data_IF_048226205105
#
_entry.id   IF_048226205105
#
_cell.length_a   1.000
_cell.length_b   1.000
_cell.length_c   1.000
_cell.angle_alpha   90.00
_cell.angle_beta   90.00
_cell.angle_gamma   90.00
#
_symmetry.space_group_name_H-M   'P 1'
#
loop_
_entity.id
_entity.type
_entity.pdbx_description
1 polymer ?
#
# COMPACT_ATOMS: atom_id res chain seq x y z
N UNK A 1 14.48 1.28 -16.62
CA UNK A 1 15.17 2.05 -16.79
C UNK A 1 15.34 3.07 -17.43
N UNK A 2 14.34 3.56 -18.85
CA UNK A 2 13.95 4.97 -19.17
C UNK A 2 13.71 5.79 -18.16
N UNK A 3 12.63 5.69 -17.51
CA UNK A 3 11.94 6.15 -15.85
C UNK A 3 13.49 7.36 -15.49
N UNK A 4 14.18 6.35 -15.10
CA UNK A 4 15.39 6.57 -14.32
C UNK A 4 16.26 7.52 -14.92
N UNK A 5 16.65 7.45 -16.11
CA UNK A 5 17.51 8.11 -17.23
C UNK A 5 16.93 9.45 -17.45
N UNK A 6 16.11 9.37 -17.23
CA UNK A 6 15.26 10.96 -17.12
C UNK A 6 15.74 12.44 -16.05
N UNK A 7 15.86 11.38 -15.32
CA UNK A 7 16.66 12.63 -14.15
C UNK A 7 18.06 11.86 -13.86
N UNK A 8 18.61 10.69 -14.15
CA UNK A 8 20.08 10.24 -13.78
C UNK A 8 20.75 10.15 -15.05
N UNK A 9 21.99 11.04 -14.97
CA UNK A 9 22.67 11.13 -16.32
C UNK A 9 24.28 10.48 -16.33
N UNK A 10 24.30 9.72 -14.48
CA UNK A 10 25.55 8.97 -14.60
C UNK A 10 25.10 7.33 -15.03
N UNK A 11 25.43 6.78 -16.30
CA UNK A 11 25.74 5.84 -16.65
C UNK A 11 25.83 4.56 -15.51
N UNK A 12 27.02 4.92 -14.73
CA UNK A 12 27.65 3.86 -13.42
C UNK A 12 26.58 3.55 -12.66
N UNK A 13 25.63 4.69 -12.25
CA UNK A 13 24.87 4.23 -11.48
C UNK A 13 23.27 3.80 -11.70
N UNK A 14 23.07 3.75 -12.83
CA UNK A 14 22.32 3.51 -13.94
C UNK A 14 22.64 1.73 -14.25
N UNK A 15 23.81 1.55 -14.28
CA UNK A 15 23.82 0.40 -14.41
C UNK A 15 24.06 -0.66 -13.43
N UNK A 16 24.65 -0.10 -12.14
CA UNK A 16 24.35 -0.55 -11.23
C UNK A 16 22.96 -0.84 -10.52
N UNK A 17 21.95 -0.38 -10.83
CA UNK A 17 21.18 -0.02 -10.52
C UNK A 17 19.97 -1.59 -11.85
N UNK A 18 20.52 -1.06 -12.22
CA UNK A 18 20.25 -2.43 -13.44
C UNK A 18 20.60 -3.84 -13.31
N UNK A 19 21.51 -3.72 -12.64
CA UNK A 19 22.54 -4.80 -12.31
C UNK A 19 21.96 -5.81 -10.67
N UNK A 20 21.50 -4.85 -10.02
CA UNK A 20 20.51 -5.21 -8.87
C UNK A 20 19.23 -5.84 -8.90
N UNK A 21 18.59 -5.17 -10.34
CA UNK A 21 17.05 -5.54 -10.49
C UNK A 21 17.10 -6.83 -11.17
N UNK A 22 18.43 -7.55 -12.06
CA UNK A 22 18.55 -8.40 -12.84
C UNK A 22 19.20 -9.53 -12.33
N UNK A 23 19.59 -9.34 -10.66
CA UNK A 23 19.90 -10.14 -10.11
C UNK A 23 18.76 -11.52 -9.83
N UNK A 24 19.05 -12.73 -10.31
CA UNK A 24 18.64 -13.62 -9.27
C UNK A 24 18.46 -13.33 -7.97
N UNK A 25 17.19 -14.98 -8.25
CA UNK A 25 16.81 -15.58 -6.82
C UNK A 25 17.47 -16.81 -6.88
N UNK A 26 18.09 -16.86 -5.74
CA UNK A 26 18.17 -18.84 -4.88
C UNK A 26 17.47 -18.62 -4.60
N UNK A 27 16.81 -20.03 -5.25
CA UNK A 27 15.47 -20.74 -4.71
C UNK A 27 15.83 -22.49 -4.58
N UNK A 28 15.92 -22.84 -3.34
CA UNK A 28 16.55 -24.36 -3.21
C UNK A 28 17.94 -24.45 -4.24
N UNK A 29 18.37 -23.59 -3.67
CA UNK A 29 19.62 -23.70 -4.20
C UNK A 29 20.16 -23.66 -5.58
N UNK A 30 19.37 -23.54 -6.59
CA UNK A 30 19.46 -23.47 -7.84
C UNK A 30 18.77 -21.46 -8.52
N UNK A 31 20.00 -20.78 -8.80
CA UNK A 31 19.79 -19.59 -9.63
C UNK A 31 18.54 -19.38 -10.77
N UNK A 32 17.50 -18.83 -10.35
CA UNK A 32 16.71 -18.13 -10.88
C UNK A 32 16.57 -17.05 -11.61
N UNK A 33 16.81 -16.83 -13.19
CA UNK A 33 16.96 -15.19 -13.68
C UNK A 33 15.94 -14.95 -13.19
N UNK A 34 15.53 -13.62 -12.87
CA UNK A 34 14.86 -12.58 -12.58
C UNK A 34 14.48 -11.74 -14.20
N UNK A 35 12.91 -11.79 -14.23
CA UNK A 35 12.31 -11.25 -15.52
C UNK A 35 11.52 -9.80 -14.96
N UNK A 36 11.05 -9.32 -13.54
CA UNK A 36 10.16 -9.16 -13.46
C UNK A 36 10.02 -8.83 -12.07
N UNK A 37 10.30 -7.93 -11.62
CA UNK A 37 10.00 -7.01 -9.65
C UNK A 37 11.14 -6.48 -9.19
N UNK A 38 11.50 -6.23 -7.79
CA UNK A 38 12.42 -5.90 -7.30
C UNK A 38 12.76 -7.06 -6.21
N UNK A 39 14.34 -7.19 -6.09
CA UNK A 39 14.31 -7.88 -5.05
C UNK A 39 13.39 -7.56 -3.43
N UNK A 40 13.10 -8.88 -3.11
CA UNK A 40 12.54 -8.66 -2.06
C UNK A 40 13.16 -8.25 -0.60
N UNK A 41 12.53 -7.27 0.02
CA UNK A 41 13.73 -6.96 1.23
C UNK A 41 14.62 -5.90 0.76
N UNK A 42 14.73 -5.92 -0.16
CA UNK A 42 15.83 -4.64 -1.46
C UNK A 42 15.40 -3.26 -0.74
N UNK A 43 16.41 -2.41 -0.19
CA UNK A 43 15.91 -1.08 0.66
C UNK A 43 15.72 -0.13 -0.09
N UNK A 44 16.29 -0.80 -1.70
CA UNK A 44 15.93 0.43 -2.98
C UNK A 44 14.75 0.37 -3.53
N UNK A 45 13.72 -0.96 -3.41
CA UNK A 45 12.42 -1.44 -4.07
C UNK A 45 11.14 -0.62 -3.68
N UNK A 46 11.32 0.47 -2.10
CA UNK A 46 10.25 0.95 -2.12
C UNK A 46 10.59 2.82 -2.41
N UNK A 47 11.63 2.87 -2.84
CA UNK A 47 12.25 4.40 -3.58
C UNK A 47 11.59 4.14 -5.41
N UNK A 48 12.48 2.75 -5.85
CA UNK A 48 11.59 2.64 -7.48
C UNK A 48 10.58 2.21 -7.44
N UNK A 49 9.75 1.75 -6.55
CA UNK A 49 8.43 1.75 -6.93
C UNK A 49 7.35 3.34 -6.71
N UNK A 50 7.96 3.77 -5.65
CA UNK A 50 7.62 5.82 -6.08
C UNK A 50 7.62 6.72 -7.11
N UNK A 51 8.79 6.23 -8.17
CA UNK A 51 9.73 6.54 -9.02
C UNK A 51 8.57 6.43 -10.17
N UNK A 52 8.32 4.54 -9.99
CA UNK A 52 7.62 4.57 -11.18
C UNK A 52 5.74 4.83 -10.81
N UNK A 53 5.83 4.96 -9.83
CA UNK A 53 3.94 5.42 -9.15
C UNK A 53 3.91 7.23 -9.33
N UNK A 54 4.99 7.69 -9.15
CA UNK A 54 4.71 8.95 -9.67
C UNK A 54 4.79 9.65 -11.09
N UNK A 55 4.56 8.82 -12.11
CA UNK A 55 4.10 8.69 -13.16
C UNK A 55 2.41 9.17 -13.05
N UNK A 56 1.83 7.79 -12.49
CA UNK A 56 0.43 7.69 -11.81
C UNK A 56 0.11 8.90 -11.16
N UNK A 57 0.88 9.67 -10.35
CA UNK A 57 0.21 10.94 -9.72
C UNK A 57 0.40 11.85 -10.92
N UNK A 58 1.31 11.93 -11.60
CA UNK A 58 1.40 13.12 -12.81
C UNK A 58 0.20 12.71 -13.43
N UNK A 59 -0.79 11.95 -14.13
CA UNK A 59 -1.24 11.52 -15.01
C UNK A 59 -2.94 11.95 -14.14
N UNK A 60 -2.87 11.31 -12.90
CA UNK A 60 -4.22 12.14 -12.37
C UNK A 60 -4.06 13.76 -11.76
N UNK A 61 -2.85 14.23 -11.75
CA UNK A 61 -2.86 15.89 -11.15
C UNK A 61 -3.13 16.36 -12.61
N UNK A 62 -2.73 15.79 -13.93
CA UNK A 62 -2.96 16.65 -15.14
C UNK A 62 -4.63 16.43 -15.40
N UNK A 63 -5.34 15.33 -15.33
CA UNK A 63 -6.49 15.25 -14.79
C UNK A 63 -7.57 15.92 -14.29
N UNK A 64 -6.52 16.89 -13.31
CA UNK A 64 -7.64 17.53 -12.30
C UNK A 64 -8.22 16.53 -11.06
N UNK A 65 -7.91 15.10 -11.19
CA UNK A 65 -8.16 14.02 -9.83
C UNK A 65 -7.56 14.53 -8.23
N UNK A 66 -8.93 14.58 -7.49
CA UNK A 66 -8.49 14.16 -6.16
C UNK A 66 -8.23 13.03 -5.81
N UNK A 67 -6.97 12.97 -5.31
CA UNK A 67 -6.50 11.51 -4.87
C UNK A 67 -5.53 11.76 -3.78
N UNK A 68 -5.40 10.59 -3.12
CA UNK A 68 -4.73 10.33 -1.98
C UNK A 68 -3.78 9.05 -2.38
N UNK A 69 -2.75 8.52 -2.13
CA UNK A 69 -1.73 7.56 -2.43
C UNK A 69 -0.80 7.43 -1.22
N UNK A 70 -0.72 6.29 -0.98
CA UNK A 70 0.35 5.63 -0.03
C UNK A 70 0.84 4.31 -0.19
N UNK A 71 2.27 4.60 -1.03
CA UNK A 71 2.70 3.16 -1.34
C UNK A 71 1.53 3.13 -3.21
N UNK A 72 1.39 1.69 -2.67
CA UNK A 72 0.57 1.23 -4.08
C UNK A 72 -0.80 1.10 -3.65
N UNK A 73 -1.45 1.72 -2.40
CA UNK A 73 -2.76 1.89 -2.04
C UNK A 73 -3.12 3.74 -3.15
N UNK A 74 -3.93 3.64 -3.60
CA UNK A 74 -4.30 4.95 -4.08
C UNK A 74 -5.93 4.92 -4.19
N UNK A 75 -6.28 6.40 -3.42
CA UNK A 75 -7.94 6.39 -3.49
C UNK A 75 -8.10 7.98 -4.46
N UNK A 76 -8.92 7.37 -5.06
CA UNK A 76 -9.72 8.65 -6.20
C UNK A 76 -11.01 9.09 -5.66
N UNK A 77 -10.56 10.22 -5.68
CA UNK A 77 -12.73 10.90 -5.00
C UNK A 77 -12.96 11.68 -6.17
N UNK A 78 -14.34 11.32 -5.73
CA UNK A 78 -15.27 11.79 -7.19
C UNK A 78 -16.64 12.28 -6.85
N UNK A 79 -16.79 12.85 -7.18
CA UNK A 79 -19.09 13.66 -6.96
C UNK A 79 -19.84 12.58 -7.07
N UNK A 80 -19.98 11.28 -8.34
CA UNK A 80 -20.82 10.54 -8.62
C UNK A 80 -20.40 9.04 -9.23
N UNK A 81 -21.39 7.99 -8.51
CA UNK A 81 -20.82 6.75 -9.31
C UNK A 81 -20.54 6.71 -10.68
N UNK A 82 -20.69 7.22 -11.64
CA UNK A 82 -20.84 7.36 -12.57
C UNK A 82 -19.43 7.64 -13.14
N UNK A 83 -19.12 8.42 -12.56
CA UNK A 83 -17.73 9.37 -12.59
C UNK A 83 -16.51 8.24 -12.23
N UNK A 84 -16.78 7.88 -10.99
CA UNK A 84 -16.39 6.85 -10.52
C UNK A 84 -15.73 5.88 -11.07
N UNK A 85 -17.04 5.05 -11.99
CA UNK A 85 -16.79 3.89 -12.66
C UNK A 85 -16.15 4.07 -13.94
N UNK A 86 -16.13 5.53 -14.73
CA UNK A 86 -15.32 5.83 -15.73
C UNK A 86 -14.16 5.84 -15.26
N UNK A 87 -13.50 6.34 -13.71
CA UNK A 87 -12.13 6.72 -13.96
C UNK A 87 -11.71 5.33 -13.56
N UNK A 88 -12.42 4.70 -12.93
CA UNK A 88 -11.75 3.31 -12.77
C UNK A 88 -11.42 2.53 -13.59
N UNK A 89 -11.99 2.54 -14.67
CA UNK A 89 -11.53 1.59 -15.85
C UNK A 89 -10.47 2.81 -16.73
N UNK A 90 -10.55 4.05 -16.45
CA UNK A 90 -9.27 4.69 -17.74
C UNK A 90 -8.13 4.63 -16.90
N UNK A 91 -8.61 4.69 -15.25
CA UNK A 91 -6.96 4.62 -14.87
C UNK A 91 -6.51 3.27 -14.46
N UNK A 92 -7.30 1.86 -14.75
CA UNK A 92 -6.91 0.58 -14.56
C UNK A 92 -6.20 0.52 -16.37
N UNK A 93 -6.68 0.70 -17.05
CA UNK A 93 -6.42 0.50 -18.62
C UNK A 93 -5.18 1.70 -18.54
N UNK A 94 -4.47 3.07 -18.30
CA UNK A 94 -3.13 3.36 -18.01
C UNK A 94 -2.12 3.04 -16.86
N UNK A 95 -2.63 2.30 -16.22
CA UNK A 95 -1.60 1.33 -15.17
C UNK A 95 -0.97 0.12 -15.84
N UNK A 96 -2.58 -0.43 -16.59
CA UNK A 96 -2.20 -1.91 -17.29
C UNK A 96 -1.29 -1.51 -18.43
N UNK A 97 -1.46 -0.71 -19.46
CA UNK A 97 -0.70 -0.12 -20.80
C UNK A 97 0.29 0.64 -20.78
N UNK A 98 0.56 1.74 -19.52
CA UNK A 98 1.69 2.69 -19.56
C UNK A 98 2.27 2.13 -18.87
N UNK A 99 2.23 1.40 -17.67
CA UNK A 99 3.46 1.56 -16.16
C UNK A 99 3.83 0.02 -16.35
N UNK A 100 2.71 -1.19 -17.46
CA UNK A 100 3.11 -2.34 -17.33
C UNK A 100 2.85 -3.37 -16.17
N UNK A 101 1.51 -2.05 -15.19
CA UNK A 101 1.45 -2.65 -13.95
C UNK A 101 0.43 -3.87 -13.45
N UNK A 102 -0.08 -5.12 -12.96
CA UNK A 102 -1.37 -5.42 -12.87
C UNK A 102 -2.17 -4.78 -11.51
N UNK A 103 -2.88 -4.27 -11.60
CA UNK A 103 -4.15 -3.94 -10.84
C UNK A 103 -4.83 -5.07 -9.81
N UNK A 104 -4.77 -5.12 -8.82
CA UNK A 104 -5.75 -6.12 -7.88
C UNK A 104 -7.33 -5.80 -7.78
N UNK A 105 -7.97 -6.41 -9.09
CA UNK A 105 -9.59 -5.90 -9.34
C UNK A 105 -10.65 -6.53 -8.44
N UNK A 106 -9.80 -7.40 -7.46
CA UNK A 106 -10.22 -8.16 -6.07
C UNK A 106 -10.46 -6.97 -5.09
N UNK A 107 -9.56 -6.10 -4.90
CA UNK A 107 -9.23 -5.33 -3.63
C UNK A 107 -9.89 -4.04 -4.42
N UNK A 108 -10.22 -3.70 -5.45
CA UNK A 108 -9.75 -1.99 -6.40
C UNK A 108 -11.60 -2.10 -6.56
N UNK A 109 -11.89 -1.16 -5.88
CA UNK A 109 -13.70 -1.15 -5.58
C UNK A 109 -14.32 0.31 -5.85
N UNK A 110 -14.85 0.67 -6.48
CA UNK A 110 -15.60 2.19 -6.50
C UNK A 110 -16.47 1.74 -5.22
N UNK A 111 -16.59 2.56 -4.48
CA UNK A 111 -17.29 2.68 -3.48
C UNK A 111 -17.64 3.85 -2.49
N UNK A 112 -18.71 4.15 -1.84
CA UNK A 112 -18.41 4.96 -0.61
C UNK A 112 -17.37 5.25 0.65
N UNK A 113 -17.39 6.11 0.77
CA UNK A 113 -16.07 6.18 1.84
C UNK A 113 -16.07 5.55 2.84
N UNK A 114 -17.70 5.52 3.59
CA UNK A 114 -18.30 4.60 4.71
C UNK A 114 -18.05 3.18 4.68
N UNK A 115 -17.97 2.94 2.78
CA UNK A 115 -17.58 1.34 2.88
C UNK A 115 -15.94 1.06 2.28
N UNK A 116 -15.37 1.82 2.14
CA UNK A 116 -14.12 1.93 2.25
C UNK A 116 -13.12 1.99 3.10
N UNK A 117 -12.04 1.73 3.29
CA UNK A 117 -10.85 2.11 4.19
C UNK A 117 -9.45 2.35 3.99
N UNK A 118 -8.68 3.20 4.11
CA UNK A 118 -7.47 3.40 3.58
C UNK A 118 -6.66 3.53 4.86
N UNK A 119 -5.87 2.64 4.91
CA UNK A 119 -4.63 2.65 5.89
C UNK A 119 -4.93 2.59 7.54
N UNK A 120 -5.98 1.86 7.59
CA UNK A 120 -6.79 1.19 8.50
C UNK A 120 -7.90 1.95 8.94
N UNK A 121 -8.02 3.13 8.32
CA UNK A 121 -9.30 4.35 9.17
C UNK A 121 -10.34 3.79 7.55
N UNK A 122 -11.43 4.51 8.16
CA UNK A 122 -12.93 4.82 7.39
C UNK A 122 -13.48 6.43 7.43
N UNK A 123 -14.33 6.22 6.87
CA UNK A 123 -15.30 7.78 7.09
C UNK A 123 -16.46 7.43 6.83
N UNK A 124 -16.99 8.38 7.98
CA UNK A 124 -18.58 8.97 7.94
C UNK A 124 -19.07 10.24 7.82
N UNK A 125 -20.10 10.54 7.61
CA UNK A 125 -20.91 11.60 7.58
C UNK A 125 -21.58 12.42 8.57
N UNK A 126 -21.67 13.09 9.56
CA UNK A 126 -22.36 13.63 10.62
C UNK A 126 -22.25 14.82 10.38
N UNK A 127 -23.77 15.47 9.98
CA UNK A 127 -23.77 17.18 9.87
C UNK A 127 -23.63 17.32 8.98
N UNK A 128 -23.71 17.09 8.06
CA UNK A 128 -22.63 17.71 6.24
C UNK A 128 -21.35 17.73 6.71
N UNK A 129 -20.57 17.06 7.68
CA UNK A 129 -19.18 16.96 7.02
C UNK A 129 -18.72 15.70 7.38
N UNK A 130 -17.44 15.17 6.66
CA UNK A 130 -16.38 14.02 6.88
C UNK A 130 -15.63 13.76 8.18
N UNK A 131 -16.03 13.02 8.87
CA UNK A 131 -15.49 12.30 9.85
C UNK A 131 -14.48 11.12 9.91
N UNK A 132 -13.30 11.09 10.60
CA UNK A 132 -12.45 10.03 10.15
C UNK A 132 -13.04 8.75 11.47
N UNK A 133 -13.06 7.79 11.32
CA UNK A 133 -13.03 6.61 12.58
C UNK A 133 -11.68 5.82 11.75
N UNK A 134 -11.87 4.76 12.55
CA UNK A 134 -11.07 3.49 12.60
C UNK A 134 -11.99 2.49 11.70
N UNK A 135 -11.35 1.36 11.36
CA UNK A 135 -12.48 1.01 10.42
C UNK A 135 -12.44 -0.47 10.76
N UNK A 136 -13.69 -1.42 10.80
CA UNK A 136 -13.74 -2.45 11.19
C UNK A 136 -12.85 -3.45 11.58
N UNK A 137 -12.24 -3.65 9.88
CA UNK A 137 -10.71 -3.93 9.90
C UNK A 137 -10.00 -3.98 10.89
N UNK A 138 -9.57 -3.00 11.48
CA UNK A 138 -8.49 -2.63 12.57
C UNK A 138 -8.91 -2.91 13.59
N UNK A 139 -10.09 -2.85 13.94
CA UNK A 139 -10.72 -3.06 15.13
C UNK A 139 -10.84 -4.52 15.92
N UNK A 140 -11.01 -5.22 14.64
CA UNK A 140 -11.43 -6.80 14.75
C UNK A 140 -9.41 -7.23 14.43
N UNK A 141 -8.68 -7.07 14.39
CA UNK A 141 -7.24 -7.17 14.38
C UNK A 141 -6.80 -7.04 15.42
N UNK A 142 -7.00 -5.74 15.84
CA UNK A 142 -6.44 -5.52 17.40
C UNK A 142 -7.12 -6.32 18.54
N UNK A 143 -8.14 -6.24 18.07
CA UNK A 143 -9.32 -7.60 19.60
C UNK A 143 -8.96 -9.04 18.71
N UNK A 144 -8.42 -9.36 17.70
CA UNK A 144 -7.53 -10.72 17.71
C UNK A 144 -6.56 -10.81 18.03
N UNK A 145 -5.76 -9.78 18.35
CA UNK A 145 -4.19 -9.62 18.63
C UNK A 145 -3.92 -9.83 20.08
N UNK A 146 -4.98 -9.18 20.73
CA UNK A 146 -5.40 -8.90 21.94
C UNK A 146 -5.93 -10.71 22.62
N UNK A 147 -6.88 -11.37 21.93
CA UNK A 147 -7.66 -12.49 22.47
C UNK A 147 -6.47 -13.75 22.00
N UNK A 148 -5.41 -14.01 21.44
CA UNK A 148 -4.22 -14.40 21.01
C UNK A 148 -3.24 -14.22 22.38
N UNK A 149 -2.72 -13.32 22.75
CA UNK A 149 -1.87 -13.36 24.35
C UNK A 149 -3.12 -13.34 25.58
N UNK A 150 -4.82 -13.08 25.42
CA UNK A 150 -5.09 -13.71 26.69
C UNK A 150 -5.58 -15.16 26.94
N UNK A 151 -5.28 -16.42 25.54
CA UNK A 151 -5.65 -17.29 25.85
C UNK A 151 -5.03 -18.24 27.17
N UNK A 152 -6.07 -18.60 27.60
CA UNK A 152 -6.21 -19.45 28.98
C UNK A 152 -5.25 -20.51 28.46
N UNK A 153 -4.69 -21.10 27.76
CA UNK A 153 -3.94 -22.35 27.68
C UNK A 153 -2.26 -21.60 27.49
N UNK A 154 -2.21 -20.34 27.48
CA UNK A 154 -0.84 -19.86 27.37
C UNK A 154 -0.04 -19.70 28.44
N UNK A 155 1.10 -20.75 28.37
CA UNK A 155 1.88 -20.57 29.22
C UNK A 155 2.82 -19.37 30.13
N UNK A 156 2.47 -18.55 29.92
CA UNK A 156 2.99 -17.09 30.23
C UNK A 156 2.48 -16.55 31.12
N UNK A 157 3.87 -16.49 32.15
CA UNK A 157 3.41 -15.35 33.84
C UNK A 157 2.86 -13.99 33.16
N UNK A 158 1.82 -13.73 34.39
CA UNK A 158 1.18 -12.79 34.43
C UNK A 158 1.64 -11.49 34.29
N UNK A 159 2.86 -11.35 34.52
CA UNK A 159 3.73 -10.11 34.68
C UNK A 159 4.05 -9.95 33.64
N UNK A 160 4.65 -10.99 31.99
CA UNK A 160 4.82 -10.95 31.04
C UNK A 160 3.70 -10.63 29.74
N UNK A 161 2.82 -11.39 30.54
CA UNK A 161 1.25 -11.04 29.54
C UNK A 161 1.13 -9.50 29.50
N UNK A 162 1.10 -8.93 30.93
CA UNK A 162 0.91 -7.85 30.99
C UNK A 162 1.94 -6.57 30.08
N UNK A 163 2.72 -6.99 30.19
CA UNK A 163 4.09 -6.27 29.70
C UNK A 163 3.82 -5.86 28.25
N UNK A 164 3.12 -7.47 27.52
CA UNK A 164 2.98 -7.74 26.07
C UNK A 164 1.80 -7.20 25.68
N UNK A 165 0.54 -7.21 26.52
CA UNK A 165 -0.30 -6.41 26.22
C UNK A 165 -0.07 -4.84 26.22
N UNK A 166 0.50 -4.53 27.15
CA UNK A 166 0.89 -2.30 27.30
C UNK A 166 1.27 -2.38 26.04
N UNK A 167 2.47 -3.02 25.22
CA UNK A 167 3.30 -2.88 24.18
C UNK A 167 2.43 -3.04 23.31
N UNK A 168 1.21 -4.51 22.66
CA UNK A 168 0.53 -3.58 21.57
C UNK A 168 -0.45 -2.52 21.71
N UNK A 169 -1.31 -2.56 23.13
CA UNK A 169 -1.91 -1.67 23.24
C UNK A 169 -1.29 -0.09 22.55
N UNK A 170 -0.43 0.21 23.22
CA UNK A 170 0.57 1.73 23.26
C UNK A 170 0.85 1.78 21.79
N UNK A 171 0.81 0.65 21.00
CA UNK A 171 1.67 0.82 19.54
C UNK A 171 0.78 1.43 19.01
N UNK A 172 -0.76 0.32 19.14
CA UNK A 172 -2.29 0.90 18.34
C UNK A 172 -2.97 2.00 18.63
N UNK A 173 -2.50 2.20 19.68
CA UNK A 173 -2.61 4.29 20.36
C UNK A 173 -1.73 4.93 19.45
N UNK A 174 -1.03 4.55 19.21
CA UNK A 174 0.31 5.63 18.79
C UNK A 174 -0.13 5.48 16.83
N UNK A 175 -0.50 4.24 16.44
CA UNK A 175 -1.02 4.49 15.10
C UNK A 175 -2.52 5.17 14.64
N UNK A 176 -3.23 5.47 15.66
CA UNK A 176 -4.39 5.85 15.47
C UNK A 176 -4.83 7.06 16.42
N UNK A 177 -4.25 7.53 17.11
CA UNK A 177 -3.88 8.61 17.87
C UNK A 177 -3.34 9.43 18.28
#
# INVERSE_FOLDING_TARGET
>A
MHLLSKKITDHRVLALIGKYLRCGIMDHGLEQKRTKGTPQGSPLSPLLSNIILDELDRELSFRGHRFVRYADDASIYTKSNKSATRIMGNITSYIESTLKLKVNREKSKVSRPSQSSLLGFSFFKTQGYWQIRISAKSIERIREKLRQNTRRNTVTPMHERLTKLRQITQGWVNSFV
#
